data_IF_760836901981
#
_entry.id   IF_760836901981
#
_cell.length_a   1.000
_cell.length_b   1.000
_cell.length_c   1.000
_cell.angle_alpha   90.00
_cell.angle_beta   90.00
_cell.angle_gamma   90.00
#
_symmetry.space_group_name_H-M   'P 1'
#
loop_
_entity.id
_entity.type
_entity.pdbx_description
1 polymer ?
#
# COMPACT_ATOMS: atom_id res chain seq x y z
N UNK A 1 -56.31 13.90 51.98
CA UNK A 1 -54.91 14.05 52.66
C UNK A 1 -54.30 13.06 51.61
N UNK A 2 -53.12 14.09 50.67
CA UNK A 2 -52.59 13.35 49.55
C UNK A 2 -51.19 12.72 49.92
N UNK A 3 -51.20 12.15 49.79
CA UNK A 3 -49.67 11.41 49.78
C UNK A 3 -49.02 10.18 48.76
N UNK A 4 -48.50 11.28 47.14
CA UNK A 4 -47.66 11.15 46.16
C UNK A 4 -47.23 9.64 46.31
N UNK A 5 -47.89 9.27 44.35
CA UNK A 5 -46.83 8.01 44.22
C UNK A 5 -45.36 8.29 43.71
N UNK A 6 -44.23 7.99 44.40
CA UNK A 6 -42.60 8.30 43.93
C UNK A 6 -42.03 7.34 42.82
N UNK A 7 -42.72 7.86 41.75
CA UNK A 7 -41.93 6.90 40.66
C UNK A 7 -40.47 7.06 40.75
N UNK A 8 -39.43 6.57 40.78
CA UNK A 8 -38.16 6.13 40.54
C UNK A 8 -37.99 5.84 38.97
N UNK A 9 -38.31 6.78 38.42
CA UNK A 9 -37.12 6.49 36.88
C UNK A 9 -35.56 6.57 37.52
N UNK A 10 -35.49 5.80 37.48
CA UNK A 10 -33.70 5.15 37.00
C UNK A 10 -33.79 5.31 35.75
N UNK A 11 -32.98 6.71 35.45
CA UNK A 11 -32.17 7.08 34.50
C UNK A 11 -31.14 5.88 34.13
N UNK A 12 -31.24 4.64 33.61
CA UNK A 12 -30.35 3.53 32.89
C UNK A 12 -29.02 4.40 32.22
N UNK A 13 -28.48 5.41 32.51
CA UNK A 13 -27.53 5.60 31.81
C UNK A 13 -26.78 4.20 30.98
N UNK A 14 -27.29 4.42 29.96
CA UNK A 14 -26.58 3.77 29.51
C UNK A 14 -24.88 3.41 28.93
N UNK A 15 -24.46 3.03 29.39
CA UNK A 15 -23.18 3.06 29.06
C UNK A 15 -22.96 2.38 28.21
N UNK A 16 -22.91 3.11 27.03
CA UNK A 16 -22.82 2.75 25.57
C UNK A 16 -21.01 2.15 25.68
N UNK A 17 -21.29 0.78 25.89
CA UNK A 17 -20.02 -0.07 25.86
C UNK A 17 -19.32 0.27 24.04
N UNK A 18 -18.51 1.55 23.99
CA UNK A 18 -17.81 2.11 23.16
C UNK A 18 -17.43 0.48 22.89
N UNK A 19 -17.50 -0.39 21.97
CA UNK A 19 -16.63 -1.39 21.56
C UNK A 19 -15.78 -0.78 21.42
N UNK A 20 -14.44 -1.16 21.92
CA UNK A 20 -13.05 -1.14 22.31
C UNK A 20 -13.03 -1.54 20.70
N UNK A 21 -12.28 -0.25 19.93
CA UNK A 21 -11.73 -0.34 18.74
C UNK A 21 -10.28 -1.19 18.76
N UNK A 22 -10.68 -2.54 18.52
CA UNK A 22 -9.57 -3.58 18.02
C UNK A 22 -8.54 -3.41 17.30
N UNK A 23 -8.99 -2.44 16.70
CA UNK A 23 -7.72 -2.36 15.12
C UNK A 23 -6.74 -1.69 15.71
N UNK A 24 -5.88 -2.66 15.64
CA UNK A 24 -4.16 -2.22 15.78
C UNK A 24 -3.45 -2.14 14.57
N UNK A 25 -3.32 -0.49 13.70
CA UNK A 25 -2.52 -0.18 12.63
C UNK A 25 -1.52 -0.83 12.23
N UNK A 26 -0.50 -1.38 13.51
CA UNK A 26 0.37 -2.20 12.91
C UNK A 26 0.30 -3.41 12.77
N UNK A 27 -0.40 -4.12 12.72
CA UNK A 27 -1.25 -4.97 11.96
C UNK A 27 -1.22 -5.20 10.61
N UNK A 28 -1.28 -3.98 10.17
CA UNK A 28 -1.90 -3.71 8.77
C UNK A 28 -0.98 -2.68 8.24
N UNK A 29 -1.32 -3.01 6.87
CA UNK A 29 -0.50 -1.35 5.74
C UNK A 29 -1.67 -1.17 4.95
N UNK A 30 -1.49 0.45 4.59
CA UNK A 30 -2.58 0.62 2.92
C UNK A 30 -1.57 0.80 2.06
N UNK A 31 -2.25 0.11 0.70
CA UNK A 31 -1.72 0.16 -0.08
C UNK A 31 -2.48 0.63 -1.46
N UNK A 32 -1.93 1.03 -2.93
CA UNK A 32 -3.26 1.49 -3.93
C UNK A 32 -2.29 1.94 -5.04
N UNK A 33 -3.60 2.49 -5.76
CA UNK A 33 -2.96 3.30 -6.76
C UNK A 33 -3.34 4.98 -6.18
N UNK A 34 -1.98 5.64 -6.82
CA UNK A 34 -2.38 6.78 -6.76
C UNK A 34 -2.31 7.60 -8.35
N UNK A 35 -2.99 8.80 -8.32
CA UNK A 35 -2.93 9.10 -9.74
C UNK A 35 -1.70 9.59 -10.32
N UNK A 36 -1.04 10.24 -9.76
CA UNK A 36 0.30 10.79 -9.69
C UNK A 36 0.98 11.54 -8.66
N UNK A 37 2.30 11.43 -8.56
CA UNK A 37 2.95 12.24 -7.42
C UNK A 37 3.70 13.88 -8.31
N UNK A 38 3.05 14.77 -7.35
CA UNK A 38 3.70 15.91 -8.06
C UNK A 38 3.05 16.58 -9.26
N UNK A 39 1.99 15.94 -9.48
CA UNK A 39 1.22 16.89 -11.13
C UNK A 39 2.29 16.08 -12.12
N UNK A 40 2.64 15.08 -11.60
CA UNK A 40 3.47 13.95 -12.93
C UNK A 40 2.36 13.20 -13.75
N UNK A 41 2.38 12.78 -15.25
CA UNK A 41 1.45 12.21 -15.80
C UNK A 41 1.22 10.66 -15.33
N UNK A 42 1.60 10.12 -14.43
CA UNK A 42 1.69 8.51 -14.78
C UNK A 42 0.75 7.86 -12.90
N UNK A 43 0.33 6.99 -13.22
CA UNK A 43 -0.45 6.63 -12.09
C UNK A 43 0.70 6.05 -11.48
N UNK A 44 0.91 5.32 -9.82
CA UNK A 44 2.00 5.09 -9.44
C UNK A 44 1.25 3.89 -8.28
N UNK A 45 1.66 2.61 -7.64
CA UNK A 45 1.73 2.30 -6.48
C UNK A 45 1.63 3.09 -5.51
N UNK A 46 1.19 3.19 -4.42
CA UNK A 46 1.92 4.04 -3.45
C UNK A 46 1.76 2.69 -1.89
N UNK A 47 2.11 3.21 -0.60
CA UNK A 47 2.20 2.51 0.72
C UNK A 47 2.28 3.14 1.80
N UNK A 48 1.73 3.25 3.33
CA UNK A 48 1.90 2.98 4.25
C UNK A 48 1.89 1.82 4.91
N UNK A 49 3.32 1.39 5.74
CA UNK A 49 3.41 0.34 6.97
C UNK A 49 3.82 1.45 8.24
N UNK A 50 2.65 0.88 9.06
CA UNK A 50 2.52 1.49 10.32
C UNK A 50 3.74 0.13 11.71
N UNK A 51 4.42 1.08 12.11
CA UNK A 51 4.63 0.45 13.51
C UNK A 51 4.64 1.11 14.86
N UNK A 52 5.06 0.54 15.64
CA UNK A 52 4.80 0.19 17.38
C UNK A 52 5.23 2.03 17.86
N UNK A 53 5.95 2.71 17.04
CA UNK A 53 6.34 3.75 17.74
C UNK A 53 6.15 5.30 17.11
N UNK A 54 4.70 4.44 16.47
CA UNK A 54 4.06 6.05 15.95
C UNK A 54 4.63 6.01 14.39
N UNK A 55 5.71 5.84 13.89
CA UNK A 55 6.08 6.34 12.37
C UNK A 55 5.36 5.21 11.54
N UNK A 56 5.60 6.05 10.30
CA UNK A 56 5.21 4.87 8.87
C UNK A 56 6.86 4.84 8.39
N UNK A 57 6.65 3.46 7.93
CA UNK A 57 7.25 3.66 6.57
C UNK A 57 6.66 4.00 5.48
N UNK A 58 7.05 4.77 4.76
CA UNK A 58 5.95 4.82 3.63
C UNK A 58 6.71 5.19 2.09
N UNK A 59 6.41 4.94 0.88
CA UNK A 59 7.29 4.72 -0.10
C UNK A 59 6.17 4.71 -1.65
N UNK A 60 6.48 5.24 -2.88
CA UNK A 60 5.85 5.09 -3.75
C UNK A 60 6.78 5.51 -4.69
N UNK A 61 6.00 5.18 -6.33
CA UNK A 61 7.03 5.54 -7.38
C UNK A 61 8.14 4.32 -7.31
N UNK A 62 8.30 3.46 -7.96
CA UNK A 62 9.17 2.32 -7.72
C UNK A 62 10.19 2.09 -6.63
N UNK A 63 9.43 2.75 -5.06
CA UNK A 63 10.14 2.11 -3.73
C UNK A 63 10.99 3.54 -3.34
N UNK A 64 10.43 4.43 -4.11
CA UNK A 64 11.40 5.94 -3.62
C UNK A 64 11.00 6.19 -2.36
N UNK A 65 11.90 6.39 -1.12
CA UNK A 65 11.30 6.37 -0.11
C UNK A 65 10.78 7.79 0.00
N UNK A 66 9.69 8.19 0.76
CA UNK A 66 8.83 9.80 1.72
C UNK A 66 9.53 9.79 2.20
N UNK A 67 9.39 11.00 2.59
CA UNK A 67 10.02 11.10 4.52
C UNK A 67 8.83 9.69 5.53
N UNK A 68 9.24 9.54 6.15
CA UNK A 68 8.55 8.19 7.14
C UNK A 68 8.24 9.35 8.66
N UNK A 69 6.77 9.72 7.93
CA UNK A 69 5.54 10.87 9.12
C UNK A 69 5.28 9.99 10.22
N UNK A 70 5.19 10.73 11.30
CA UNK A 70 4.32 9.99 12.00
C UNK A 70 2.75 9.50 12.07
N UNK A 71 2.30 8.60 12.62
CA UNK A 71 0.77 8.45 12.48
C UNK A 71 0.17 8.78 13.75
N UNK A 72 -1.39 9.16 13.73
CA UNK A 72 -1.95 8.95 15.04
C UNK A 72 -3.21 7.49 14.39
N UNK A 73 -3.77 6.87 15.66
CA UNK A 73 -5.33 6.29 15.32
C UNK A 73 -6.23 6.96 16.28
N UNK A 74 -7.48 7.10 16.22
CA UNK A 74 -7.96 7.44 16.88
C UNK A 74 -9.72 7.77 16.41
N UNK A 75 -10.75 6.75 17.05
CA UNK A 75 -12.01 6.50 16.31
C UNK A 75 -12.22 6.29 15.03
N UNK A 76 -11.29 5.42 14.61
CA UNK A 76 -11.41 4.67 13.41
C UNK A 76 -10.51 5.02 11.90
N UNK A 77 -10.20 6.32 12.64
CA UNK A 77 -9.26 7.70 11.99
C UNK A 77 -7.68 7.22 11.82
N UNK A 78 -6.81 6.92 10.75
CA UNK A 78 -5.32 6.90 10.93
C UNK A 78 -5.20 7.93 9.96
N UNK A 79 -4.26 8.95 10.78
CA UNK A 79 -4.23 10.40 10.48
C UNK A 79 -2.84 10.38 9.98
N UNK A 80 -1.83 11.14 9.02
CA UNK A 80 -0.51 11.18 9.01
C UNK A 80 -0.14 12.35 7.97
N UNK A 81 0.39 13.35 9.10
CA UNK A 81 0.00 14.88 8.52
C UNK A 81 -1.32 15.75 8.41
N UNK A 82 -1.29 15.93 7.34
CA UNK A 82 -3.01 15.96 6.80
C UNK A 82 -3.52 15.66 6.06
N UNK A 83 -2.87 14.34 5.98
CA UNK A 83 -3.70 12.72 4.97
C UNK A 83 -4.24 11.80 6.11
N UNK A 84 -5.70 11.71 5.60
CA UNK A 84 -6.12 10.74 6.72
C UNK A 84 -7.26 9.58 5.67
N UNK A 85 -6.99 8.50 6.42
CA UNK A 85 -8.01 7.19 6.03
C UNK A 85 -8.77 7.14 7.31
N UNK A 86 -10.08 6.71 6.69
CA UNK A 86 -11.09 6.49 7.43
C UNK A 86 -11.59 4.75 7.65
N UNK A 87 -11.38 4.04 8.57
CA UNK A 87 -11.60 2.46 8.93
C UNK A 87 -12.89 2.41 9.35
N UNK A 88 -13.54 1.49 9.28
CA UNK A 88 -14.62 0.68 9.71
C UNK A 88 -14.58 -0.49 9.14
N UNK A 89 -14.98 -1.70 9.90
CA UNK A 89 -14.80 -2.81 9.48
C UNK A 89 -13.84 -3.57 8.95
N UNK A 90 -12.71 -2.84 9.02
CA UNK A 90 -11.26 -3.78 8.71
C UNK A 90 -11.12 -3.25 7.21
N UNK A 91 -11.80 -2.23 6.74
CA UNK A 91 -11.82 -1.89 5.22
C UNK A 91 -11.57 0.14 5.57
N UNK A 92 -10.54 0.69 4.66
CA UNK A 92 -10.63 1.72 4.13
C UNK A 92 -11.49 2.28 3.73
N UNK A 93 -12.89 3.06 4.26
CA UNK A 93 -14.46 3.54 3.71
C UNK A 93 -14.05 5.13 3.06
N UNK A 94 -13.01 5.94 3.44
CA UNK A 94 -12.86 7.14 2.81
C UNK A 94 -11.33 7.52 3.06
N UNK A 95 -10.83 8.55 1.67
CA UNK A 95 -9.48 8.84 2.43
C UNK A 95 -9.70 10.27 1.50
N UNK A 96 -8.92 11.12 2.35
CA UNK A 96 -9.37 12.66 2.10
C UNK A 96 -8.01 13.48 1.07
N UNK A 97 -7.45 12.42 0.20
CA UNK A 97 -6.68 12.53 -0.84
C UNK A 97 -7.60 12.28 -1.94
N UNK A 98 -7.60 13.02 -3.19
CA UNK A 98 -8.19 12.51 -3.97
C UNK A 98 -7.47 12.05 -5.27
N UNK A 99 -6.21 12.46 -5.26
CA UNK A 99 -5.33 11.87 -5.73
C UNK A 99 -5.21 10.00 -5.64
N UNK A 100 -5.94 9.58 -4.61
CA UNK A 100 -5.80 8.13 -4.38
C UNK A 100 -7.05 7.41 -5.27
N UNK A 101 -6.44 6.83 -6.18
CA UNK A 101 -7.65 6.24 -6.67
C UNK A 101 -8.23 4.84 -6.16
N UNK A 102 -7.19 4.19 -5.44
CA UNK A 102 -7.90 2.93 -4.57
C UNK A 102 -6.71 2.74 -3.81
N UNK A 103 -7.37 2.39 -2.52
CA UNK A 103 -6.86 2.43 -1.25
C UNK A 103 -7.26 0.61 -0.39
N UNK A 104 -6.30 0.00 0.13
CA UNK A 104 -6.44 -1.09 0.40
C UNK A 104 -5.51 -1.59 1.57
N UNK A 105 -6.80 -1.74 2.89
CA UNK A 105 -6.54 -2.10 3.83
C UNK A 105 -6.01 -3.43 3.99
N UNK A 106 -4.87 -3.84 4.51
CA UNK A 106 -4.51 -5.48 4.21
C UNK A 106 -3.64 -5.96 5.77
N UNK A 107 -4.44 -6.80 5.89
CA UNK A 107 -3.61 -7.56 7.28
C UNK A 107 -2.60 -7.67 6.62
N UNK A 108 -0.67 -7.94 7.61
CA UNK A 108 0.28 -8.07 7.42
C UNK A 108 0.39 -9.74 6.94
N UNK A 109 0.69 -10.51 5.93
CA UNK A 109 1.09 -11.85 6.09
C UNK A 109 1.76 -12.49 7.10
N UNK A 110 1.95 -13.49 7.55
CA UNK A 110 2.60 -14.00 8.14
C UNK A 110 3.90 -14.20 7.86
N UNK A 111 4.03 -14.77 6.77
CA UNK A 111 5.04 -15.32 5.93
C UNK A 111 5.08 -14.39 4.64
N UNK A 112 6.32 -14.18 3.84
CA UNK A 112 6.56 -13.57 2.51
C UNK A 112 4.95 -14.28 1.59
N UNK A 113 4.56 -12.80 1.08
CA UNK A 113 3.32 -12.80 0.04
C UNK A 113 3.55 -12.85 -1.02
N UNK A 114 5.15 -12.52 -1.84
CA UNK A 114 5.62 -13.04 -3.00
C UNK A 114 6.22 -14.09 -3.42
N UNK A 115 7.24 -14.81 -2.36
CA UNK A 115 7.58 -16.02 -2.24
C UNK A 115 7.31 -17.39 -2.93
N UNK A 116 8.01 -17.14 -4.27
CA UNK A 116 7.55 -18.73 -5.02
C UNK A 116 6.23 -17.95 -5.84
N UNK A 117 5.90 -17.20 -6.07
CA UNK A 117 4.50 -17.21 -6.77
C UNK A 117 5.12 -16.32 -8.33
N UNK A 118 3.81 -16.34 -9.16
CA UNK A 118 3.72 -15.82 -10.34
C UNK A 118 2.77 -14.46 -10.49
N UNK A 119 3.29 -13.61 -11.01
CA UNK A 119 1.99 -12.67 -11.19
C UNK A 119 2.39 -12.06 -12.97
N UNK A 120 1.24 -11.76 -13.41
CA UNK A 120 1.08 -11.60 -15.07
C UNK A 120 0.04 -10.18 -15.01
N UNK A 121 0.20 -9.28 -16.27
CA UNK A 121 -0.83 -8.17 -16.01
C UNK A 121 -0.16 -7.48 -17.38
N UNK A 122 -0.51 -6.04 -17.26
CA UNK A 122 0.11 -4.97 -18.10
C UNK A 122 0.02 -4.31 -17.56
N UNK A 123 0.96 -3.13 -17.85
CA UNK A 123 1.66 -2.24 -17.45
C UNK A 123 1.52 -0.83 -18.29
N UNK A 124 1.40 0.12 -17.79
CA UNK A 124 1.64 1.50 -18.49
C UNK A 124 2.97 1.95 -18.43
N UNK A 125 3.59 2.74 -19.21
CA UNK A 125 4.83 3.54 -18.99
C UNK A 125 4.41 4.98 -19.59
N UNK A 126 5.69 5.59 -17.98
CA UNK A 126 4.94 6.62 -18.36
C UNK A 126 3.33 7.77 -18.69
N UNK A 127 2.73 7.07 -17.95
CA UNK A 127 1.45 7.11 -17.94
C UNK A 127 0.75 6.98 -19.23
N UNK A 128 1.48 6.75 -20.32
CA UNK A 128 0.50 6.12 -21.44
C UNK A 128 -0.25 4.78 -21.58
N UNK A 129 -1.25 4.94 -22.05
CA UNK A 129 -2.29 3.83 -22.18
C UNK A 129 -1.93 3.18 -23.38
N UNK A 130 -0.42 2.74 -23.28
CA UNK A 130 0.23 1.74 -24.29
C UNK A 130 0.52 0.14 -23.84
N UNK A 131 -0.16 0.38 -22.87
CA UNK A 131 -0.65 -1.75 -21.84
C UNK A 131 0.74 -2.71 -22.64
N UNK A 132 2.05 -2.92 -22.19
CA UNK A 132 3.04 -3.81 -22.01
C UNK A 132 2.44 -4.91 -21.26
N UNK A 133 2.92 -5.73 -21.66
CA UNK A 133 2.76 -7.25 -21.22
C UNK A 133 3.47 -7.35 -20.14
N UNK A 134 3.57 -7.93 -18.76
CA UNK A 134 4.47 -7.65 -18.00
C UNK A 134 4.00 -9.22 -17.08
N UNK A 135 5.77 -9.76 -16.79
CA UNK A 135 5.35 -10.97 -15.93
C UNK A 135 6.48 -10.80 -14.79
N UNK A 136 5.82 -10.89 -13.33
CA UNK A 136 7.10 -10.90 -12.35
C UNK A 136 7.12 -12.43 -11.82
N UNK A 137 8.27 -12.70 -11.70
CA UNK A 137 8.47 -14.40 -10.80
C UNK A 137 9.44 -13.94 -9.64
N UNK A 138 8.90 -14.72 -8.33
CA UNK A 138 9.66 -14.49 -7.37
C UNK A 138 10.33 -16.12 -7.64
N UNK A 139 11.04 -16.18 -6.36
CA UNK A 139 11.60 -17.29 -6.09
C UNK A 139 11.90 -17.31 -4.62
N UNK A 140 11.92 -18.80 -3.76
CA UNK A 140 11.81 -18.55 -2.27
C UNK A 140 12.97 -18.00 -1.64
N UNK A 141 13.94 -18.15 -2.33
CA UNK A 141 15.38 -17.21 -2.01
C UNK A 141 15.15 -15.71 -2.43
N UNK A 142 14.42 -15.35 -1.71
CA UNK A 142 14.12 -13.88 -2.15
C UNK A 142 14.57 -12.86 -3.28
N UNK A 143 14.24 -14.02 -4.51
CA UNK A 143 14.38 -13.24 -5.71
C UNK A 143 13.26 -13.01 -7.11
N UNK A 144 13.85 -11.63 -7.22
CA UNK A 144 12.77 -11.87 -8.45
C UNK A 144 13.50 -11.65 -9.78
N UNK A 145 12.28 -12.09 -11.21
CA UNK A 145 12.65 -11.39 -12.42
C UNK A 145 11.75 -10.29 -13.00
N UNK A 146 11.80 -9.52 -13.32
CA UNK A 146 10.88 -8.62 -14.18
C UNK A 146 10.79 -8.97 -15.62
N UNK A 147 9.94 -9.24 -16.30
CA UNK A 147 9.81 -9.28 -18.03
C UNK A 147 8.63 -8.40 -18.28
N UNK A 148 8.52 -7.12 -19.50
CA UNK A 148 7.96 -6.25 -19.69
C UNK A 148 7.92 -5.97 -21.19
N UNK A 149 7.03 -5.75 -21.90
CA UNK A 149 7.24 -6.12 -23.65
C UNK A 149 8.29 -4.91 -24.14
N UNK A 150 9.48 -5.08 -24.27
CA UNK A 150 10.74 -4.26 -24.40
C UNK A 150 11.76 -4.00 -23.54
N UNK A 151 11.44 -4.41 -22.43
CA UNK A 151 12.64 -4.70 -21.24
C UNK A 151 12.42 -6.41 -20.67
N UNK A 152 13.69 -6.94 -20.40
CA UNK A 152 13.98 -8.18 -19.92
C UNK A 152 15.23 -7.54 -18.69
N UNK A 153 14.77 -8.00 -17.56
CA UNK A 153 15.84 -7.84 -16.59
C UNK A 153 16.32 -9.21 -16.98
N UNK A 154 17.79 -8.84 -17.30
CA UNK A 154 18.71 -10.03 -17.58
C UNK A 154 19.48 -10.63 -16.41
N UNK A 155 19.97 -11.33 -16.39
CA UNK A 155 20.85 -12.44 -14.99
C UNK A 155 19.51 -13.71 -14.62
N UNK A 156 19.84 -13.74 -13.75
CA UNK A 156 19.46 -14.78 -12.82
C UNK A 156 17.80 -14.47 -11.72
N UNK A 157 17.94 -12.59 -12.17
CA UNK A 157 17.17 -11.80 -10.57
C UNK A 157 17.42 -11.34 -10.11
N UNK A 158 17.11 -10.73 -9.13
CA UNK A 158 17.50 -9.98 -8.60
C UNK A 158 16.64 -9.47 -6.67
N UNK A 159 17.55 -9.69 -5.88
CA UNK A 159 16.99 -9.47 -4.54
C UNK A 159 15.79 -8.27 -4.67
N UNK A 160 14.88 -8.74 -3.42
CA UNK A 160 14.10 -7.73 -2.97
C UNK A 160 13.73 -7.83 -1.37
N UNK A 161 13.45 -6.56 -1.16
CA UNK A 161 13.97 -6.56 0.49
C UNK A 161 12.61 -6.68 1.12
N UNK A 162 12.17 -7.24 2.23
CA UNK A 162 10.57 -6.93 2.53
C UNK A 162 10.65 -5.98 3.34
N UNK A 163 9.32 -4.81 3.33
CA UNK A 163 9.45 -3.94 3.99
C UNK A 163 8.29 -4.27 5.64
N UNK A 164 7.73 -5.39 5.00
CA UNK A 164 7.02 -6.50 5.71
C UNK A 164 6.39 -7.44 5.13
N UNK A 165 5.51 -8.35 5.49
CA UNK A 165 5.55 -9.86 4.15
C UNK A 165 4.41 -9.85 3.29
N UNK A 166 4.12 -8.38 3.06
CA UNK A 166 3.38 -8.41 2.06
C UNK A 166 3.61 -6.94 1.40
N UNK A 167 4.60 -6.22 1.28
CA UNK A 167 5.51 -5.35 0.81
C UNK A 167 6.72 -5.18 0.57
N UNK A 168 7.15 -5.13 -0.57
CA UNK A 168 8.77 -5.41 -0.71
C UNK A 168 9.55 -4.14 -1.59
N UNK A 169 10.28 -3.84 -1.67
CA UNK A 169 10.94 -3.24 -2.57
C UNK A 169 12.15 -3.75 -3.12
N UNK A 170 12.95 -2.87 -4.10
CA UNK A 170 14.44 -4.03 -5.36
C UNK A 170 15.53 -2.96 -5.30
N UNK A 171 16.09 -2.91 -6.14
CA UNK A 171 17.44 -2.65 -6.86
C UNK A 171 18.02 -3.07 -7.49
N UNK A 172 17.56 -2.97 -8.99
CA UNK A 172 17.99 -3.79 -9.79
C UNK A 172 19.35 -3.38 -10.40
N UNK A 173 20.44 -3.28 -10.09
CA UNK A 173 21.74 -3.35 -11.65
C UNK A 173 22.07 -2.31 -12.20
N UNK A 174 22.62 -2.24 -12.98
CA UNK A 174 23.44 -1.62 -14.01
C UNK A 174 22.73 0.12 -14.41
N UNK A 175 21.36 0.30 -14.12
CA UNK A 175 20.70 1.44 -14.49
C UNK A 175 20.03 1.66 -12.95
N UNK A 176 19.99 1.48 -12.12
CA UNK A 176 19.51 2.02 -11.12
C UNK A 176 17.79 1.75 -10.78
N UNK A 177 17.06 1.10 -11.54
CA UNK A 177 15.66 0.87 -10.97
C UNK A 177 15.70 0.42 -9.46
N UNK A 178 14.49 1.30 -9.76
CA UNK A 178 13.82 1.09 -8.06
C UNK A 178 12.26 0.03 -8.61
N UNK A 179 11.96 -0.90 -7.86
CA UNK A 179 10.62 -1.19 -7.91
C UNK A 179 10.11 -1.26 -6.63
N UNK A 180 8.82 -1.15 -6.31
CA UNK A 180 7.81 -1.37 -5.54
C UNK A 180 6.94 -2.47 -5.70
N UNK A 181 6.66 -3.02 -5.06
CA UNK A 181 6.15 -4.71 -5.09
C UNK A 181 5.05 -4.76 -3.76
N UNK A 182 3.44 -4.30 -3.98
CA UNK A 182 2.72 -4.43 -2.48
C UNK A 182 1.61 -5.33 -2.97
N UNK A 183 0.72 -6.68 -1.90
CA UNK A 183 -0.12 -6.75 -2.40
C UNK A 183 -1.50 -6.13 -1.74
N UNK A 184 -2.78 -5.93 -2.60
CA UNK A 184 -3.74 -4.99 -2.19
C UNK A 184 -4.37 -6.28 -2.83
N UNK A 185 -5.64 -6.25 -2.40
CA UNK A 185 -7.19 -7.23 -2.81
C UNK A 185 -6.52 -8.61 -3.40
N UNK A 186 -5.75 -8.83 -3.26
CA UNK A 186 -4.96 -10.30 -3.59
C UNK A 186 -4.16 -10.01 -5.21
N UNK A 187 -4.37 -8.72 -5.84
CA UNK A 187 -3.27 -8.02 -6.83
C UNK A 187 -2.28 -8.00 -6.52
N UNK A 188 -0.87 -8.10 -7.53
CA UNK A 188 0.10 -7.54 -7.41
C UNK A 188 0.15 -5.42 -7.83
N UNK A 189 0.76 -4.49 -6.65
CA UNK A 189 0.21 -3.41 -6.92
C UNK A 189 2.27 -2.97 -7.65
N UNK A 190 2.33 -2.75 -8.44
CA UNK A 190 3.97 -3.17 -9.30
C UNK A 190 4.13 -1.55 -9.71
N UNK A 191 5.17 -0.60 -9.28
CA UNK A 191 5.62 0.24 -10.13
C UNK A 191 7.21 0.11 -9.98
N UNK A 192 7.98 0.25 -11.05
CA UNK A 192 9.23 0.38 -11.58
C UNK A 192 9.98 2.03 -11.96
N UNK A 193 10.66 2.60 -11.51
CA UNK A 193 10.90 4.00 -12.19
C UNK A 193 12.71 3.71 -12.08
N UNK A 194 13.33 4.15 -13.44
CA UNK A 194 15.02 4.34 -13.63
C UNK A 194 15.05 5.84 -14.20
N UNK A 195 16.18 5.87 -14.11
CA UNK A 195 16.40 7.11 -14.84
C UNK A 195 16.16 8.55 -14.31
N UNK A 196 15.45 8.62 -12.93
CA UNK A 196 14.73 9.56 -12.39
C UNK A 196 15.62 11.32 -12.77
N UNK A 197 15.13 12.38 -12.94
CA UNK A 197 15.91 13.36 -13.24
C UNK A 197 16.74 13.73 -14.54
N UNK A 198 16.60 12.44 -15.67
CA UNK A 198 17.41 12.49 -16.80
C UNK A 198 16.87 11.83 -18.22
N UNK A 199 16.89 12.32 -18.83
CA UNK A 199 16.50 12.27 -20.22
C UNK A 199 15.87 10.60 -20.57
N UNK A 200 16.41 9.91 -19.89
CA UNK A 200 16.54 8.01 -20.12
C UNK A 200 15.22 8.10 -18.89
N UNK A 201 14.42 8.60 -17.96
CA UNK A 201 12.97 8.66 -17.18
C UNK A 201 12.34 7.32 -17.94
N UNK A 202 12.36 6.33 -17.37
CA UNK A 202 10.78 5.49 -17.38
C UNK A 202 10.44 5.25 -16.18
N UNK A 203 9.17 4.80 -15.85
CA UNK A 203 7.84 4.65 -15.15
C UNK A 203 7.04 3.66 -15.37
N UNK A 204 7.09 2.66 -14.76
CA UNK A 204 5.88 1.65 -15.42
C UNK A 204 5.01 1.14 -13.97
N UNK A 205 3.85 1.51 -14.20
CA UNK A 205 2.98 0.91 -13.37
C UNK A 205 1.94 0.09 -13.91
N UNK A 206 1.53 -0.94 -12.89
CA UNK A 206 0.62 -1.97 -13.51
C UNK A 206 -0.08 -2.64 -11.93
N UNK A 207 -1.51 -3.18 -12.18
CA UNK A 207 -1.81 -4.19 -11.08
C UNK A 207 -2.34 -5.54 -11.97
N UNK A 208 -1.28 -6.51 -10.81
CA UNK A 208 -0.62 -7.49 -12.15
C UNK A 208 -1.59 -8.85 -10.92
N UNK A 209 -2.27 -9.90 -11.63
CA UNK A 209 -2.86 -10.61 -11.36
C UNK A 209 -2.07 -12.03 -10.82
N UNK A 210 -2.38 -12.66 -9.84
CA UNK A 210 -1.78 -14.19 -9.70
C UNK A 210 -2.10 -14.78 -10.45
N UNK A 211 -0.85 -15.95 -11.01
CA UNK A 211 -1.17 -17.01 -12.14
C UNK A 211 -0.76 -18.35 -11.49
#
# INVERSE_FOLDING_TARGET
MLLILGSFTACKKDRSTQLEDSFDPTKYYITGEEASIGGGSSPTSYVYCFFANAKTYTTSQGGYNSDNPNYTYTDGVIKIGSLTFTIANDVVTSCNNANYRSYHLQKIPDADAFAGKTFKGTVATNGLANGKSCLIKYTTDKKFTVSIDGFGQTGTGADYTLQNNGVATARTGNEGRLHLMTIGDGKLYYSQISGMGTTNYAHYYGVLTLQ
#
